data_IF_170416119808
#
_entry.id   IF_170416119808
#
_cell.length_a   1.000
_cell.length_b   1.000
_cell.length_c   1.000
_cell.angle_alpha   90.00
_cell.angle_beta   90.00
_cell.angle_gamma   90.00
#
_symmetry.space_group_name_H-M   'P 1'
#
loop_
_entity.id
_entity.type
_entity.pdbx_description
1 polymer ?
#
# COMPACT_ATOMS: atom_id res chain seq x y z
N UNK A 1 -4.47 -2.42 -2.90
CA UNK A 1 -3.69 -1.10 -2.04
C UNK A 1 -4.16 -0.71 -0.52
N UNK A 2 -3.55 -1.72 -0.03
CA UNK A 2 -3.72 -1.67 1.73
C UNK A 2 -2.79 -2.45 2.38
N UNK A 3 -2.62 -1.27 3.55
CA UNK A 3 -1.26 -3.12 4.09
C UNK A 3 -2.45 -3.68 4.97
N UNK A 4 -2.00 -5.16 4.82
CA UNK A 4 -2.51 -5.99 5.88
C UNK A 4 -1.64 -6.56 6.66
N UNK A 5 -0.26 -6.54 6.91
CA UNK A 5 0.84 -6.93 7.18
C UNK A 5 0.82 -6.27 8.59
N UNK A 6 0.97 -6.96 9.72
CA UNK A 6 1.19 -6.16 11.20
C UNK A 6 3.05 -6.24 11.23
N UNK A 7 3.41 -5.63 11.33
CA UNK A 7 5.17 -5.12 11.44
C UNK A 7 5.66 -6.07 12.59
N UNK A 8 4.90 -5.75 13.78
CA UNK A 8 5.01 -6.24 14.80
C UNK A 8 5.74 -7.84 15.25
N UNK A 9 5.19 -8.24 14.42
CA UNK A 9 5.01 -10.24 14.38
C UNK A 9 5.25 -10.23 12.99
N UNK A 10 5.75 -9.32 12.34
CA UNK A 10 6.39 -10.24 10.89
C UNK A 10 7.96 -10.85 11.06
N UNK A 11 8.02 -11.78 10.02
CA UNK A 11 9.11 -12.44 9.99
C UNK A 11 9.33 -12.98 8.30
N UNK A 12 10.99 -12.61 8.03
CA UNK A 12 11.04 -13.08 6.80
C UNK A 12 12.16 -13.58 6.11
N UNK A 13 12.16 -14.50 5.10
CA UNK A 13 13.48 -14.87 4.21
C UNK A 13 14.55 -14.16 3.95
N UNK A 14 15.73 -14.75 3.69
CA UNK A 14 17.12 -14.35 3.41
C UNK A 14 16.80 -13.03 2.41
N UNK A 15 15.79 -13.74 0.83
CA UNK A 15 15.66 -13.06 -0.03
C UNK A 15 14.86 -12.19 0.16
N UNK A 16 13.90 -11.65 1.10
CA UNK A 16 13.35 -10.49 1.13
C UNK A 16 14.00 -9.50 2.26
N UNK A 17 14.57 -9.76 3.05
CA UNK A 17 16.31 -9.10 3.64
C UNK A 17 16.62 -8.27 2.54
N UNK A 18 17.49 -9.12 1.53
CA UNK A 18 18.15 -8.23 0.53
C UNK A 18 17.40 -7.26 -0.64
N UNK A 19 16.16 -7.51 -0.64
CA UNK A 19 15.09 -6.44 -1.63
C UNK A 19 15.29 -5.22 -0.48
N UNK A 20 14.90 -5.71 0.60
CA UNK A 20 14.46 -4.39 2.11
C UNK A 20 15.91 -3.17 1.96
N UNK A 21 17.51 -4.72 2.00
CA UNK A 21 18.64 -3.83 2.70
C UNK A 21 19.00 -3.20 0.36
N UNK A 22 18.40 -2.87 -0.75
CA UNK A 22 18.32 -2.64 -1.78
C UNK A 22 17.71 -1.23 -1.78
N UNK A 23 16.54 -1.27 -0.56
CA UNK A 23 15.24 -0.15 -1.27
C UNK A 23 15.30 0.86 -0.06
N UNK A 24 15.82 2.36 -0.98
CA UNK A 24 15.55 3.65 -0.34
C UNK A 24 14.87 3.89 0.93
N UNK A 25 15.67 3.63 2.15
CA UNK A 25 14.78 3.76 3.19
C UNK A 25 13.74 5.32 3.59
N UNK A 26 14.23 6.42 2.72
CA UNK A 26 13.70 7.68 2.65
C UNK A 26 12.15 7.81 1.85
N UNK A 27 12.26 6.91 0.93
CA UNK A 27 10.88 6.27 0.32
C UNK A 27 9.98 5.09 0.61
N UNK A 28 10.10 4.59 2.05
CA UNK A 28 9.84 3.94 3.07
C UNK A 28 8.12 4.47 3.43
N UNK A 29 7.29 3.92 3.00
CA UNK A 29 5.87 4.87 4.37
C UNK A 29 5.50 4.10 5.34
N UNK A 30 5.87 2.99 5.33
CA UNK A 30 5.58 1.75 6.39
C UNK A 30 6.38 0.58 6.40
N UNK A 31 7.04 0.44 7.40
CA UNK A 31 8.11 -0.95 6.84
C UNK A 31 7.43 -1.84 6.94
N UNK A 32 6.48 -2.21 7.23
CA UNK A 32 5.83 -3.65 6.79
C UNK A 32 4.53 -3.68 5.78
N UNK A 33 4.61 -2.12 5.42
CA UNK A 33 3.66 -2.56 4.08
C UNK A 33 4.90 -2.25 2.95
N UNK A 34 5.99 -1.75 3.21
CA UNK A 34 6.79 -1.56 1.72
C UNK A 34 7.51 -3.37 1.92
N UNK A 35 7.20 -4.00 3.00
CA UNK A 35 7.98 -5.17 3.11
C UNK A 35 7.01 -5.84 2.51
N UNK A 36 5.84 -5.79 2.87
CA UNK A 36 4.64 -6.47 2.23
C UNK A 36 4.89 -6.64 0.41
N UNK A 37 4.68 -5.49 0.11
CA UNK A 37 5.04 -4.76 -1.10
C UNK A 37 6.25 -5.25 -2.18
N UNK A 38 7.54 -5.46 -1.54
CA UNK A 38 8.41 -6.03 -2.38
C UNK A 38 8.31 -7.66 -2.22
N UNK A 39 8.07 -8.42 -1.00
CA UNK A 39 7.60 -9.24 -1.25
C UNK A 39 6.71 -10.17 -2.28
N UNK A 40 5.25 -9.35 -2.12
CA UNK A 40 4.52 -10.08 -3.03
C UNK A 40 4.65 -9.32 -4.37
N UNK A 41 5.64 -8.26 -4.53
CA UNK A 41 5.74 -7.68 -5.51
C UNK A 41 7.04 -8.74 -6.72
N UNK A 42 7.89 -9.21 -6.03
CA UNK A 42 9.01 -9.89 -6.22
C UNK A 42 8.70 -11.37 -6.21
N UNK A 43 7.46 -11.58 -6.10
CA UNK A 43 6.65 -13.56 -6.69
C UNK A 43 6.92 -14.35 -5.12
N UNK A 44 6.91 -13.41 -3.59
CA UNK A 44 7.16 -14.16 -2.69
C UNK A 44 5.82 -14.14 -2.23
N UNK A 45 5.33 -15.31 -1.34
CA UNK A 45 4.30 -15.35 -1.13
C UNK A 45 4.34 -15.00 0.67
N UNK A 46 3.16 -14.66 1.12
CA UNK A 46 2.34 -13.93 2.28
C UNK A 46 1.45 -14.89 2.87
N UNK A 47 1.69 -15.10 4.40
CA UNK A 47 1.06 -15.84 5.10
C UNK A 47 0.83 -15.10 6.44
N UNK A 48 -0.95 -14.81 6.30
CA UNK A 48 -1.36 -14.68 7.33
C UNK A 48 -1.14 -15.90 8.34
N UNK A 49 -1.03 -15.84 9.50
CA UNK A 49 -1.44 -16.93 10.90
C UNK A 49 -2.32 -16.36 11.51
N UNK A 50 -3.71 -16.73 11.56
CA UNK A 50 -4.81 -16.06 12.40
C UNK A 50 -4.61 -16.14 13.69
N UNK A 51 -3.31 -17.26 14.41
CA UNK A 51 -3.44 -17.20 16.08
C UNK A 51 -2.52 -16.35 16.35
N UNK A 52 -2.98 -15.48 17.12
CA UNK A 52 -2.73 -14.26 18.17
C UNK A 52 -1.31 -14.75 18.92
N UNK A 53 0.02 -14.66 18.91
CA UNK A 53 0.89 -14.77 19.14
C UNK A 53 1.86 -14.39 20.58
N UNK A 54 1.26 -12.91 20.46
CA UNK A 54 1.85 -12.02 21.37
C UNK A 54 0.48 -10.38 21.71
N UNK A 55 0.55 -10.28 22.94
CA UNK A 55 0.31 -9.43 23.70
C UNK A 55 0.60 -7.88 23.22
N UNK A 56 0.31 -7.12 22.56
CA UNK A 56 1.18 -5.39 22.49
C UNK A 56 0.29 -4.66 22.72
N UNK A 57 0.97 -3.68 23.20
CA UNK A 57 0.11 -2.50 24.05
C UNK A 57 -0.12 -1.70 23.13
N UNK A 58 -0.90 -1.37 22.61
CA UNK A 58 -1.53 0.11 22.48
C UNK A 58 -1.14 1.54 23.00
N UNK A 59 -0.73 2.20 22.74
CA UNK A 59 -0.53 3.69 23.16
C UNK A 59 -0.89 4.91 22.02
N UNK A 60 -1.47 5.75 22.80
CA UNK A 60 -1.60 7.26 21.85
C UNK A 60 -1.02 7.97 20.36
N UNK A 61 -0.10 7.76 21.07
CA UNK A 61 1.08 7.99 19.45
C UNK A 61 1.38 6.83 18.93
N UNK A 62 0.85 5.42 18.53
CA UNK A 62 0.72 4.63 17.84
C UNK A 62 0.26 5.47 16.12
N UNK A 63 1.11 4.88 15.01
CA UNK A 63 0.86 5.83 13.90
C UNK A 63 -0.49 5.42 13.37
N UNK A 64 -0.32 4.07 13.34
CA UNK A 64 -1.79 3.38 12.91
C UNK A 64 -2.23 2.64 13.78
N UNK A 65 -3.82 3.09 14.07
CA UNK A 65 -3.91 2.32 15.74
C UNK A 65 -4.91 1.31 14.93
N UNK A 66 -5.55 0.40 15.83
CA UNK A 66 -6.35 -0.75 16.05
C UNK A 66 -8.00 -0.50 14.51
N UNK A 67 -8.06 -1.26 13.98
CA UNK A 67 -9.12 -0.90 12.79
C UNK A 67 -10.71 -0.84 13.18
N UNK A 68 -10.91 -0.24 14.36
CA UNK A 68 -12.61 -0.04 15.53
C UNK A 68 -12.96 0.89 15.35
N UNK A 69 -12.57 2.20 15.54
CA UNK A 69 -13.40 3.17 15.69
C UNK A 69 -14.37 3.48 14.17
N UNK A 70 -15.27 4.08 14.34
CA UNK A 70 -16.14 5.23 13.29
C UNK A 70 -15.36 6.96 13.41
N UNK A 71 -14.62 6.69 14.70
CA UNK A 71 -13.61 8.03 14.07
C UNK A 71 -12.40 7.85 13.43
N UNK A 72 -12.25 6.54 13.30
CA UNK A 72 -10.81 6.22 12.50
C UNK A 72 -10.98 6.24 10.71
N UNK A 73 -12.83 6.30 10.37
CA UNK A 73 -13.33 6.37 9.31
C UNK A 73 -13.09 7.64 9.13
N UNK A 74 -13.60 8.14 9.55
CA UNK A 74 -13.94 10.30 9.27
C UNK A 74 -12.16 10.62 9.40
N UNK A 75 -11.30 10.32 9.96
CA UNK A 75 -9.73 10.29 10.26
C UNK A 75 -9.28 9.72 8.40
N UNK A 76 -9.56 8.86 8.17
CA UNK A 76 -9.44 8.40 6.81
C UNK A 76 -9.62 8.78 5.33
N UNK A 77 -10.52 9.72 5.86
CA UNK A 77 -11.36 11.01 4.92
C UNK A 77 -10.70 11.81 5.01
N UNK A 78 -10.28 12.41 6.02
CA UNK A 78 -9.19 13.56 6.35
C UNK A 78 -8.23 13.33 5.35
N UNK A 79 -7.41 12.06 5.75
CA UNK A 79 -5.97 11.77 4.83
C UNK A 79 -6.36 11.88 3.48
N UNK A 80 -7.33 11.80 2.94
CA UNK A 80 -7.57 11.81 1.80
C UNK A 80 -7.82 13.46 1.08
N UNK A 81 -7.88 14.07 1.81
CA UNK A 81 -8.28 15.62 1.80
C UNK A 81 -6.98 16.52 2.31
N UNK A 82 -6.09 15.80 2.97
CA UNK A 82 -4.49 16.18 3.54
C UNK A 82 -3.52 15.86 2.51
N UNK A 83 -3.70 15.25 1.26
CA UNK A 83 -2.83 14.76 0.23
C UNK A 83 -1.58 13.65 0.81
N UNK A 84 -1.51 12.76 1.96
CA UNK A 84 -1.02 12.32 3.00
C UNK A 84 -1.10 10.96 1.77
N UNK A 85 -2.12 10.38 1.37
CA UNK A 85 -2.51 8.96 -0.23
C UNK A 85 -1.47 9.51 -0.75
N UNK A 86 -1.75 10.79 -1.73
CA UNK A 86 -0.78 11.13 -2.91
C UNK A 86 0.65 10.99 -2.38
N UNK A 87 1.18 11.96 -1.42
CA UNK A 87 2.84 11.35 -1.34
C UNK A 87 3.18 9.85 -0.75
N UNK A 88 2.14 9.62 -0.08
CA UNK A 88 2.33 8.12 0.09
C UNK A 88 2.45 7.19 -1.48
N UNK A 89 1.34 7.53 -2.24
CA UNK A 89 1.28 7.13 -3.87
C UNK A 89 3.20 7.21 -4.26
N UNK A 90 3.64 8.68 -3.75
CA UNK A 90 4.82 8.61 -5.12
C UNK A 90 5.42 8.10 -4.41
N UNK A 91 5.74 8.45 -2.77
CA UNK A 91 6.73 7.52 -2.66
C UNK A 91 7.19 5.75 -2.63
N UNK A 92 5.74 5.36 -2.96
CA UNK A 92 5.35 3.86 -3.20
C UNK A 92 5.93 3.47 -5.18
N UNK A 93 5.15 4.63 -5.58
CA UNK A 93 5.79 4.82 -6.96
C UNK A 93 7.77 4.59 -7.37
N UNK A 94 8.21 5.96 -6.49
CA UNK A 94 9.20 5.90 -6.86
C UNK A 94 9.92 4.72 -6.08
N UNK A 95 10.03 4.32 -4.98
CA UNK A 95 10.81 3.30 -4.63
C UNK A 95 10.21 1.82 -5.09
N UNK A 96 8.93 1.53 -5.41
CA UNK A 96 8.72 0.06 -6.30
C UNK A 96 9.28 0.50 -7.66
N UNK A 97 9.45 1.30 -7.98
CA UNK A 97 9.97 1.85 -9.99
C UNK A 97 11.68 1.28 -9.73
N UNK A 98 11.91 2.28 -8.41
CA UNK A 98 13.75 1.83 -8.70
C UNK A 98 14.23 0.55 -8.44
N UNK A 99 13.40 -0.59 -8.12
CA UNK A 99 13.41 -2.13 -8.36
C UNK A 99 12.74 -2.43 -9.09
N UNK A 100 11.85 -1.87 -10.00
CA UNK A 100 10.99 -2.30 -11.24
C UNK A 100 12.02 -4.18 -11.67
N UNK A 101 12.72 -4.12 -12.10
CA UNK A 101 13.73 -5.07 -12.55
C UNK A 101 13.47 -6.14 -11.73
N UNK A 102 13.22 -6.19 -10.47
CA UNK A 102 12.97 -7.51 -9.17
C UNK A 102 11.89 -7.64 -9.23
N UNK A 103 11.03 -6.94 -9.81
CA UNK A 103 9.38 -7.15 -9.71
C UNK A 103 8.92 -8.29 -10.52
N UNK A 104 8.27 -9.44 -10.42
CA UNK A 104 7.08 -9.76 -11.66
C UNK A 104 6.39 -9.15 -12.46
N UNK A 105 6.63 -9.44 -13.85
CA UNK A 105 5.94 -9.16 -15.06
C UNK A 105 4.58 -8.59 -14.43
N UNK A 106 3.38 -9.21 -13.48
CA UNK A 106 2.83 -9.01 -13.41
C UNK A 106 2.58 -7.69 -12.39
N UNK A 107 3.38 -7.83 -11.23
CA UNK A 107 3.64 -6.64 -10.31
C UNK A 107 4.46 -5.49 -11.04
N UNK A 108 4.79 -5.23 -11.75
CA UNK A 108 5.09 -4.02 -13.11
C UNK A 108 3.79 -3.46 -13.53
N UNK A 109 3.40 -4.45 -14.46
CA UNK A 109 1.87 -4.16 -14.96
C UNK A 109 1.50 -3.29 -13.87
N UNK A 110 0.82 -4.01 -12.10
CA UNK A 110 0.39 -3.35 -11.77
C UNK A 110 1.13 -2.03 -11.17
N UNK A 111 1.99 -1.81 -11.48
CA UNK A 111 2.71 -0.30 -10.93
C UNK A 111 2.22 0.31 -11.84
N UNK A 112 2.68 0.04 -12.86
CA UNK A 112 2.49 0.84 -14.66
C UNK A 112 0.98 1.20 -13.99
N UNK A 113 0.27 0.22 -13.98
CA UNK A 113 -1.40 0.77 -13.70
C UNK A 113 -1.67 1.55 -13.20
N UNK A 114 -0.77 1.93 -11.40
CA UNK A 114 -1.06 2.65 -10.39
C UNK A 114 -0.68 3.88 -11.25
N UNK A 115 0.81 3.97 -11.35
CA UNK A 115 1.11 5.15 -12.40
C UNK A 115 0.17 6.07 -12.61
N UNK A 116 -0.77 5.31 -13.59
CA UNK A 116 -1.75 5.76 -14.65
C UNK A 116 -2.63 6.53 -13.82
N UNK A 117 -3.28 5.77 -13.13
CA UNK A 117 -3.99 6.01 -12.15
C UNK A 117 -4.03 7.26 -11.41
N UNK A 118 -2.44 8.01 -11.29
CA UNK A 118 -2.11 8.92 -10.61
C UNK A 118 -2.29 9.90 -11.63
N UNK A 119 -1.88 10.00 -12.94
CA UNK A 119 -1.22 10.87 -13.23
C UNK A 119 -1.91 10.92 -14.38
N UNK A 120 -3.11 10.08 -14.84
CA UNK A 120 -3.90 10.18 -15.72
C UNK A 120 -5.27 11.64 -15.73
N UNK A 121 -5.04 12.10 -17.04
CA UNK A 121 -5.37 13.48 -17.66
C UNK A 121 -7.00 12.96 -17.42
N UNK A 122 -8.15 12.69 -17.09
CA UNK A 122 -9.18 12.50 -16.66
C UNK A 122 -9.86 11.16 -15.55
N UNK A 123 -10.83 11.68 -14.90
CA UNK A 123 -11.54 10.70 -14.02
C UNK A 123 -11.75 8.98 -14.77
N UNK A 124 -11.96 9.18 -15.93
CA UNK A 124 -12.39 7.90 -16.68
C UNK A 124 -11.46 6.76 -17.05
N UNK A 125 -10.37 8.02 -17.39
CA UNK A 125 -8.59 7.20 -17.64
C UNK A 125 -8.12 6.64 -16.26
N UNK A 126 -8.64 7.49 -14.99
CA UNK A 126 -7.75 6.66 -13.66
C UNK A 126 -8.70 5.65 -13.73
N UNK A 127 -9.81 5.59 -13.97
CA UNK A 127 -11.10 4.46 -13.53
C UNK A 127 -10.65 3.46 -14.13
N UNK A 128 -10.15 3.74 -15.42
CA UNK A 128 -10.13 2.32 -16.16
C UNK A 128 -9.07 2.18 -15.82
N UNK A 129 -7.66 2.51 -15.41
CA UNK A 129 -6.36 2.45 -15.12
C UNK A 129 -6.42 1.32 -13.55
N UNK A 130 -7.30 1.65 -13.20
CA UNK A 130 -7.40 1.12 -11.87
C UNK A 130 -8.38 -0.19 -11.97
N UNK A 131 -9.13 -0.39 -13.00
CA UNK A 131 -9.74 -1.81 -13.35
C UNK A 131 -8.54 -2.69 -13.81
N UNK A 132 -7.77 -2.27 -15.00
CA UNK A 132 -6.97 -2.78 -15.67
C UNK A 132 -5.66 -2.93 -15.06
N UNK A 133 -5.84 -2.87 -13.56
CA UNK A 133 -4.05 -2.66 -12.69
C UNK A 133 -4.95 -3.99 -11.55
N UNK A 134 -6.07 -4.61 -11.75
CA UNK A 134 -6.65 -4.95 -10.87
C UNK A 134 -6.34 -4.10 -9.73
N UNK A 135 -6.35 -3.43 -9.12
CA UNK A 135 -5.97 -2.58 -8.20
C UNK A 135 -7.53 -2.36 -6.98
N UNK A 136 -7.17 -2.83 -5.93
CA UNK A 136 -8.31 -3.29 -4.69
C UNK A 136 -8.08 -2.92 -3.92
N UNK A 137 -8.97 -2.90 -2.41
CA UNK A 137 -8.96 -2.87 -1.16
C UNK A 137 -9.76 -3.47 -0.48
N UNK A 138 -10.01 -4.52 0.61
CA UNK A 138 -10.68 -5.65 0.94
C UNK A 138 -12.24 -5.09 1.56
N UNK A 139 -12.44 -3.98 1.60
CA UNK A 139 -13.34 -3.45 2.79
C UNK A 139 -14.07 -2.55 1.30
N UNK A 140 -15.54 -2.94 1.49
CA UNK A 140 -16.48 -2.23 0.39
C UNK A 140 -16.20 -0.57 0.25
N UNK A 141 -16.28 -0.18 1.95
CA UNK A 141 -15.84 1.04 2.39
C UNK A 141 -14.83 1.89 1.48
N UNK A 142 -13.48 0.81 1.53
CA UNK A 142 -12.18 1.15 1.87
C UNK A 142 -12.70 1.22 0.04
N UNK A 143 -12.90 0.08 -0.89
CA UNK A 143 -12.69 0.06 -2.14
C UNK A 143 -13.80 1.55 -3.00
N UNK A 144 -15.05 1.85 -2.31
CA UNK A 144 -15.51 3.13 -2.43
C UNK A 144 -14.11 4.39 -2.32
N UNK A 145 -14.07 4.28 -1.68
CA UNK A 145 -12.63 5.48 -1.35
C UNK A 145 -11.79 5.34 -2.02
N UNK A 146 -10.87 4.46 -2.29
CA UNK A 146 -10.12 3.57 -3.48
C UNK A 146 -10.82 4.62 -5.24
N UNK A 147 -12.02 4.24 -5.46
CA UNK A 147 -12.80 4.73 -6.68
C UNK A 147 -12.60 6.10 -6.85
N UNK A 148 -13.28 7.14 -5.42
CA UNK A 148 -13.58 8.39 -5.58
C UNK A 148 -11.96 9.16 -5.21
N UNK A 149 -11.00 8.88 -4.70
CA UNK A 149 -9.82 8.87 -4.62
C UNK A 149 -9.08 9.42 -6.10
N UNK A 150 -9.54 7.69 -6.84
CA UNK A 150 -9.01 7.65 -8.24
C UNK A 150 -9.73 8.80 -9.16
N UNK A 151 -10.85 8.92 -9.43
CA UNK A 151 -11.87 9.90 -9.88
C UNK A 151 -11.13 11.10 -9.32
N UNK A 152 -11.38 11.51 -8.52
CA UNK A 152 -10.55 13.08 -8.07
C UNK A 152 -9.15 13.61 -8.40
N UNK A 153 -8.63 12.06 -8.29
CA UNK A 153 -6.73 12.53 -8.74
C UNK A 153 -6.05 12.88 -7.49
N UNK A 154 -6.43 12.03 -6.18
CA UNK A 154 -6.23 12.52 -5.05
C UNK A 154 -5.51 11.30 -4.68
N UNK A 155 -5.15 10.07 -5.59
CA UNK A 155 -4.23 8.68 -5.24
C UNK A 155 -2.66 9.51 -5.51
#
# INVERSE_FOLDING_TARGET
LQNVASGNTMVFNRPLLRLLQAYDPALAVVHDWTAYQLATGAGGLFHFDPTPALLYRQHAGNLIGAQSRIRDRFQRLGLLWQGQYRHWGELTERGLGALADRLTPQARHQLDAFRRVRHGSSARHRLAALREGHLWRQTLAGQLSLHLGAALGRL
#
